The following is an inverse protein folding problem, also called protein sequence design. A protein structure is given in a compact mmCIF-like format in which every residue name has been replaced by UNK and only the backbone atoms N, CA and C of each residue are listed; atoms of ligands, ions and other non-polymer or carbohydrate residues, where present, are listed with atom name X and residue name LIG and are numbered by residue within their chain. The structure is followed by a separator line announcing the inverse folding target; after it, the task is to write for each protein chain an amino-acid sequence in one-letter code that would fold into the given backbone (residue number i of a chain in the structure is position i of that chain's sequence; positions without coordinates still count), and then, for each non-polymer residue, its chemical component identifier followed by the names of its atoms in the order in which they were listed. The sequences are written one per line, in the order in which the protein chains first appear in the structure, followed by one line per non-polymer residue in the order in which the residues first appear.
data_IF_997812586927
#
_entry.id   IF_997812586927
#
_cell.length_a   1.000
_cell.length_b   1.000
_cell.length_c   1.000
_cell.angle_alpha   90.00
_cell.angle_beta   90.00
_cell.angle_gamma   90.00
#
_symmetry.space_group_name_H-M   'P 1'
#
loop_
_entity.id
_entity.type
_entity.pdbx_description
1 polymer ?
#
# COMPACT_ATOMS: atom_id res chain seq x y z
N UNK A 1 2.96 -11.38 -8.24
CA UNK A 1 3.95 -11.46 -7.55
C UNK A 1 3.32 -11.61 -6.34
N UNK A 2 3.97 -13.10 -5.34
CA UNK A 2 3.48 -13.87 -4.51
C UNK A 2 2.69 -12.30 -3.39
N UNK A 3 1.76 -13.03 -2.38
CA UNK A 3 1.96 -11.94 -1.54
C UNK A 3 2.70 -12.71 -0.04
N UNK A 4 3.46 -12.49 0.71
CA UNK A 4 3.61 -12.59 2.16
C UNK A 4 2.89 -13.46 2.56
N UNK A 5 1.94 -13.74 2.93
CA UNK A 5 1.40 -15.42 2.91
C UNK A 5 0.64 -15.93 2.01
N UNK A 6 0.93 -16.98 1.67
CA UNK A 6 1.08 -17.82 0.31
C UNK A 6 -1.10 -17.66 0.38
N UNK A 7 -1.50 -17.81 1.06
CA UNK A 7 -2.85 -17.62 1.69
C UNK A 7 -3.44 -16.26 0.85
N UNK A 8 -2.89 -15.39 0.96
CA UNK A 8 -2.95 -14.15 0.86
C UNK A 8 -2.96 -13.65 -0.96
N UNK A 9 -2.48 -14.90 -1.41
CA UNK A 9 -1.63 -14.51 -3.31
C UNK A 9 -2.66 -14.50 -3.91
N UNK A 10 -3.99 -14.84 -3.69
CA UNK A 10 -5.15 -15.09 -4.54
C UNK A 10 -6.27 -13.62 -4.21
N UNK A 11 -6.31 -13.13 -2.92
CA UNK A 11 -6.57 -12.07 -2.38
C UNK A 11 -6.03 -10.82 -2.82
N UNK A 12 -4.59 -11.22 -3.25
CA UNK A 12 -3.92 -9.72 -3.55
C UNK A 12 -3.87 -9.57 -4.75
N UNK A 13 -4.13 -10.53 -6.04
CA UNK A 13 -4.49 -10.20 -7.43
C UNK A 13 -5.66 -9.70 -7.57
N UNK A 14 -6.71 -10.00 -6.75
CA UNK A 14 -8.18 -9.40 -7.20
C UNK A 14 -7.98 -8.00 -6.53
N UNK A 15 -7.18 -7.83 -5.73
CA UNK A 15 -6.65 -6.21 -5.28
C UNK A 15 -6.32 -5.90 -6.02
N UNK A 16 -5.02 -5.72 -6.72
CA UNK A 16 -4.44 -5.60 -7.69
C UNK A 16 -4.93 -4.81 -8.34
N UNK A 17 -5.53 -6.19 -9.32
CA UNK A 17 -6.44 -6.55 -10.44
C UNK A 17 -7.35 -5.04 -10.43
N UNK A 18 -7.85 -4.46 -9.49
CA UNK A 18 -9.48 -3.95 -9.02
C UNK A 18 -8.63 -2.70 -8.86
N UNK A 19 -7.45 -2.48 -8.50
CA UNK A 19 -6.72 -0.91 -8.02
C UNK A 19 -6.28 -0.44 -9.35
N UNK A 20 -5.46 -1.23 -10.14
CA UNK A 20 -4.77 -0.90 -11.10
C UNK A 20 -6.13 -0.08 -12.36
N UNK A 21 -7.01 -1.02 -12.24
CA UNK A 21 -7.98 -0.56 -13.30
C UNK A 21 -8.66 0.72 -12.85
N UNK A 22 -8.87 1.11 -11.31
CA UNK A 22 -9.48 2.11 -10.42
C UNK A 22 -8.45 3.31 -10.98
N UNK A 23 -7.06 3.23 -10.56
CA UNK A 23 -6.08 4.09 -10.98
C UNK A 23 -5.88 4.43 -12.22
N UNK A 24 -6.19 4.08 -12.98
CA UNK A 24 -5.98 4.23 -14.52
C UNK A 24 -7.03 4.91 -15.07
N UNK A 25 -8.37 4.28 -14.55
CA UNK A 25 -9.53 5.14 -15.30
C UNK A 25 -10.10 6.08 -14.78
N UNK A 26 -9.78 6.14 -13.12
CA UNK A 26 -10.51 7.09 -12.26
C UNK A 26 -9.32 7.90 -11.59
N UNK A 27 -8.78 7.14 -10.98
CA UNK A 27 -7.74 8.15 -9.92
C UNK A 27 -6.95 9.32 -10.57
N UNK A 28 -5.87 8.69 -11.54
CA UNK A 28 -5.48 9.67 -12.48
C UNK A 28 -6.06 10.73 -13.53
N UNK A 29 -7.18 10.46 -13.76
CA UNK A 29 -8.63 11.36 -14.03
C UNK A 29 -9.25 12.10 -13.31
N UNK A 30 -8.79 12.50 -12.10
CA UNK A 30 -9.45 13.38 -10.66
C UNK A 30 -10.40 12.77 -10.22
N UNK A 31 -11.15 11.62 -10.36
CA UNK A 31 -12.08 10.80 -9.55
C UNK A 31 -11.08 10.13 -8.61
N UNK A 32 -11.35 10.61 -7.52
CA UNK A 32 -10.71 9.55 -5.84
C UNK A 32 -11.84 8.54 -5.49
N UNK A 33 -12.53 8.88 -5.68
CA UNK A 33 -13.35 7.46 -5.10
C UNK A 33 -12.94 6.15 -5.18
N UNK A 34 -12.73 5.67 -3.84
CA UNK A 34 -11.89 4.34 -4.00
C UNK A 34 -12.26 3.31 -2.90
N UNK A 35 -13.76 3.87 -3.35
CA UNK A 35 -14.75 2.85 -2.87
C UNK A 35 -15.16 1.56 -3.44
N UNK A 36 -14.76 1.54 -4.45
CA UNK A 36 -14.82 0.42 -5.71
C UNK A 36 -13.69 -0.74 -5.51
N UNK A 37 -12.79 -0.52 -4.58
CA UNK A 37 -11.85 -1.77 -3.94
C UNK A 37 -11.56 -2.11 -2.68
N UNK A 38 -12.48 -0.78 -2.06
CA UNK A 38 -11.88 -0.66 -0.33
C UNK A 38 -12.87 -2.14 0.45
N UNK A 39 -13.88 -2.60 -0.59
CA UNK A 39 -14.25 -4.26 0.13
C UNK A 39 -13.50 -5.13 0.05
N UNK A 40 -12.71 -5.36 -0.83
CA UNK A 40 -11.49 -6.71 -1.42
C UNK A 40 -10.33 -5.85 -0.68
N UNK A 41 -10.10 -4.70 -0.66
CA UNK A 41 -8.81 -4.33 0.19
C UNK A 41 -8.87 -4.72 1.66
N UNK A 42 -10.26 -4.14 2.52
CA UNK A 42 -10.03 -4.58 3.97
C UNK A 42 -10.06 -6.21 3.75
N UNK A 43 -10.30 -7.42 3.10
CA UNK A 43 -10.33 -8.77 3.64
C UNK A 43 -8.84 -8.89 3.10
N UNK A 44 -8.31 -8.15 2.28
CA UNK A 44 -6.52 -8.77 2.01
C UNK A 44 -5.37 -8.00 2.79
N UNK A 45 -6.46 -6.98 3.46
CA UNK A 45 -5.69 -6.52 4.52
C UNK A 45 -5.64 -7.48 5.85
N UNK A 46 -6.68 -7.64 6.13
CA UNK A 46 -6.51 -8.53 7.26
C UNK A 46 -5.89 -9.99 6.85
N UNK A 47 -5.49 -9.97 6.06
CA UNK A 47 -5.04 -11.53 5.57
C UNK A 47 -3.28 -11.16 5.92
N UNK A 48 -3.15 -9.73 5.33
CA UNK A 48 -1.63 -9.71 5.76
C UNK A 48 -1.78 -9.61 6.79
N UNK A 49 -2.22 -8.89 7.72
CA UNK A 49 -1.86 -8.16 8.88
C UNK A 49 -1.50 -9.44 9.97
N UNK A 50 -2.35 -10.92 9.54
CA UNK A 50 -2.00 -11.96 10.05
C UNK A 50 -1.12 -12.80 9.50
N UNK A 51 -0.86 -12.60 8.69
CA UNK A 51 0.63 -13.42 8.09
C UNK A 51 1.65 -12.72 8.42
N UNK A 52 2.38 -11.48 8.84
CA UNK A 52 2.76 -10.64 9.47
C UNK A 52 3.24 -10.63 10.63
N UNK A 53 2.40 -10.75 11.50
CA UNK A 53 2.31 -11.33 12.98
C UNK A 53 2.61 -12.83 12.90
N UNK A 54 2.10 -13.87 12.15
CA UNK A 54 2.67 -14.97 11.93
C UNK A 54 4.61 -15.31 11.85
N UNK A 55 4.90 -14.50 11.02
CA UNK A 55 6.47 -14.06 10.47
C UNK A 55 7.29 -13.10 11.72
N UNK A 56 6.24 -12.87 12.82
CA UNK A 56 6.98 -11.98 13.48
C UNK A 56 7.52 -10.94 13.10
N UNK A 57 6.80 -10.00 12.39
CA UNK A 57 6.89 -8.80 11.13
C UNK A 57 6.25 -7.73 12.32
N UNK A 58 6.77 -6.68 12.80
CA UNK A 58 6.27 -5.64 12.90
C UNK A 58 5.48 -4.72 12.90
N UNK A 59 4.32 -4.78 12.36
CA UNK A 59 3.41 -3.85 11.70
C UNK A 59 3.42 -2.38 11.98
N UNK A 60 3.91 -1.81 13.49
CA UNK A 60 3.53 -0.81 13.93
C UNK A 60 4.57 0.27 13.32
N UNK A 61 5.50 0.06 12.37
CA UNK A 61 5.84 0.98 11.74
C UNK A 61 5.41 1.27 10.70
N UNK A 62 4.60 0.69 9.91
CA UNK A 62 3.43 0.77 8.67
C UNK A 62 2.69 1.53 8.92
N UNK A 63 1.55 1.48 10.42
CA UNK A 63 1.31 2.86 10.37
C UNK A 63 1.41 3.91 11.16
N UNK A 64 2.72 4.34 10.97
CA UNK A 64 3.44 5.79 11.34
C UNK A 64 3.32 6.38 10.26
N UNK A 65 2.71 8.13 10.15
CA UNK A 65 2.12 8.40 8.94
C UNK A 65 4.29 9.38 9.39
N UNK A 66 4.52 9.11 8.19
CA UNK A 66 6.17 9.60 8.16
C UNK A 66 5.99 10.70 6.77
N UNK A 67 5.43 11.06 6.14
CA UNK A 67 5.01 11.85 5.28
C UNK A 67 4.39 13.20 5.88
N UNK A 68 5.54 14.33 5.61
CA UNK A 68 4.80 15.73 5.95
C UNK A 68 5.61 15.92 7.81
N UNK A 69 6.27 15.11 8.29
CA UNK A 69 6.53 15.00 9.66
C UNK A 69 8.32 14.81 9.91
N UNK A 70 9.27 15.31 10.89
CA UNK A 70 10.15 15.23 11.15
C UNK A 70 10.88 14.29 10.76
N UNK A 71 10.23 13.00 10.78
CA UNK A 71 10.64 11.85 10.58
C UNK A 71 10.86 11.47 8.38
N UNK A 72 10.51 11.90 8.21
CA UNK A 72 10.26 12.36 6.49
C UNK A 72 11.72 12.13 5.96
N UNK A 73 12.19 11.92 5.04
CA UNK A 73 13.48 11.32 4.31
C UNK A 73 13.29 12.73 3.82
N UNK A 74 14.75 14.05 3.77
CA UNK A 74 14.77 15.12 3.13
C UNK A 74 15.80 15.00 1.74
N UNK A 75 15.50 15.51 0.95
CA UNK A 75 16.12 15.77 0.09
C UNK A 75 17.55 15.81 0.12
N UNK A 76 18.40 15.13 -0.07
CA UNK A 76 20.09 15.58 -0.27
C UNK A 76 20.27 16.96 -0.58
N UNK A 77 21.31 17.39 -0.45
CA UNK A 77 21.62 19.00 -0.59
C UNK A 77 22.07 18.78 -1.56
N UNK A 78 21.39 19.68 -2.90
CA UNK A 78 22.11 19.52 -4.40
C UNK A 78 22.98 20.21 -4.50
N UNK A 79 23.96 19.50 -4.84
CA UNK A 79 25.53 20.08 -5.08
C UNK A 79 25.19 21.03 -5.83
N UNK A 80 25.19 22.44 -5.51
CA UNK A 80 25.04 23.85 -6.72
C UNK A 80 26.23 23.84 -7.52
N UNK A 81 26.30 22.81 -8.38
CA UNK A 81 26.83 23.15 -9.80
C UNK A 81 26.73 24.49 -10.07
N UNK A 82 27.07 25.47 -9.89
CA UNK A 82 27.63 26.73 -10.74
C UNK A 82 27.90 26.87 -12.12
#
# INVERSE_FOLDING_TARGET
MNSIGEECTELKKKYDDCFNSWFSERFLKGDHDDSVCAGIFKIYQECVKKAMKQQNIDFKEIDKDVLGTESEFKVPPSEAHS
#
